data_IF_584019121243
#
_entry.id   IF_584019121243
#
_cell.length_a   1.000
_cell.length_b   1.000
_cell.length_c   1.000
_cell.angle_alpha   90.00
_cell.angle_beta   90.00
_cell.angle_gamma   90.00
#
_symmetry.space_group_name_H-M   'P 1'
#
loop_
_entity.id
_entity.type
_entity.pdbx_description
1 polymer ?
#
# COMPACT_ATOMS: atom_id res chain seq x y z
N UNK A 1 -3.48 -21.54 7.54
CA UNK A 1 -2.18 -21.15 6.28
C UNK A 1 -2.04 -19.80 6.36
N UNK A 2 -0.80 -18.72 6.16
CA UNK A 2 -1.13 -17.69 5.94
C UNK A 2 -0.46 -17.58 4.38
N UNK A 3 -0.72 -16.48 4.33
CA UNK A 3 -0.64 -16.49 2.24
C UNK A 3 0.95 -15.71 2.79
N UNK A 4 1.34 -16.19 1.46
CA UNK A 4 2.80 -15.62 0.89
C UNK A 4 2.61 -14.80 -0.18
N UNK A 5 1.72 -14.58 -0.93
CA UNK A 5 1.76 -14.02 -1.63
C UNK A 5 0.17 -12.50 -2.35
N UNK A 6 0.45 -11.62 -2.71
CA UNK A 6 -0.87 -11.22 -3.07
C UNK A 6 -0.53 -10.81 -4.50
N UNK A 7 -1.83 -10.86 -5.28
CA UNK A 7 -1.61 -10.61 -6.85
C UNK A 7 -3.17 -9.40 -7.37
N UNK A 8 -2.57 -8.42 -7.56
CA UNK A 8 -3.67 -7.35 -8.23
C UNK A 8 -3.93 -7.56 -9.70
N UNK A 9 -5.14 -7.53 -10.09
CA UNK A 9 -5.46 -7.68 -11.20
C UNK A 9 -6.26 -6.24 -11.90
N UNK A 10 -5.60 -5.64 -12.12
CA UNK A 10 -6.04 -4.31 -13.27
C UNK A 10 -6.66 -4.51 -14.18
N UNK A 11 -8.03 -3.67 -15.03
CA UNK A 11 -7.77 -3.38 -16.24
C UNK A 11 -7.31 -2.96 -17.18
N UNK A 12 -5.83 -2.23 -17.08
CA UNK A 12 -4.81 -1.95 -18.23
C UNK A 12 -3.52 -2.61 -17.38
N UNK A 13 -2.64 -2.27 -18.32
CA UNK A 13 -1.11 -3.24 -17.64
C UNK A 13 -0.82 -2.01 -16.39
N UNK A 14 -0.23 -2.77 -15.83
CA UNK A 14 0.81 -2.06 -14.20
C UNK A 14 1.83 -0.81 -15.09
N UNK A 15 2.08 0.22 -14.17
CA UNK A 15 3.07 1.58 -14.73
C UNK A 15 4.50 0.52 -15.16
N UNK A 16 5.52 1.14 -16.22
CA UNK A 16 6.47 0.35 -16.42
C UNK A 16 6.59 -1.52 -16.69
N UNK A 17 4.89 -2.10 -17.01
CA UNK A 17 5.07 -3.57 -17.10
C UNK A 17 3.98 -3.61 -18.68
N UNK A 18 4.04 -4.58 -18.99
CA UNK A 18 3.11 -5.19 -19.91
C UNK A 18 1.88 -6.36 -19.65
N UNK A 19 1.82 -6.25 -18.05
CA UNK A 19 1.03 -7.12 -17.46
C UNK A 19 -0.38 -6.28 -17.22
N UNK A 20 -1.09 -6.78 -16.68
CA UNK A 20 -2.03 -6.20 -16.07
C UNK A 20 -2.68 -7.07 -14.43
N UNK A 21 -1.43 -7.85 -14.33
CA UNK A 21 -1.42 -8.42 -13.06
C UNK A 21 0.02 -8.31 -11.96
N UNK A 22 -0.22 -8.48 -10.93
CA UNK A 22 1.08 -7.70 -10.45
C UNK A 22 0.47 -8.36 -9.29
N UNK A 23 1.94 -9.30 -8.95
CA UNK A 23 2.07 -10.65 -7.98
C UNK A 23 3.22 -9.77 -6.92
N UNK A 24 2.76 -9.53 -5.60
CA UNK A 24 3.36 -9.08 -4.55
C UNK A 24 4.19 -10.30 -3.24
N UNK A 25 4.91 -10.31 -2.92
CA UNK A 25 5.19 -10.74 -2.17
C UNK A 25 4.32 -10.57 -0.56
N UNK A 26 3.74 -11.13 0.16
CA UNK A 26 3.01 -9.91 0.96
C UNK A 26 3.97 -9.75 2.69
N UNK A 27 4.68 -10.09 2.55
CA UNK A 27 6.36 -9.43 3.22
C UNK A 27 6.88 -8.40 2.86
N UNK A 28 6.29 -8.42 1.30
CA UNK A 28 6.96 -6.88 0.75
C UNK A 28 5.46 -5.62 0.69
N UNK A 29 4.75 -6.08 1.02
CA UNK A 29 3.28 -5.52 0.69
C UNK A 29 3.57 -3.76 1.47
N UNK A 30 3.70 -3.42 2.67
CA UNK A 30 3.69 -2.58 3.52
C UNK A 30 4.49 -1.36 2.63
N UNK A 31 6.42 -1.91 2.18
CA UNK A 31 6.91 -1.46 1.70
C UNK A 31 6.77 -0.82 -0.06
N UNK A 32 5.94 -1.67 -0.58
CA UNK A 32 5.23 -0.99 -1.38
C UNK A 32 4.01 0.10 -1.53
N UNK A 33 3.32 -0.27 -0.36
CA UNK A 33 2.42 0.88 0.20
C UNK A 33 3.01 2.25 0.18
N UNK A 34 3.86 2.34 1.40
CA UNK A 34 5.20 3.35 1.61
C UNK A 34 5.82 3.96 0.55
N UNK A 35 5.92 3.26 -0.75
CA UNK A 35 6.85 3.98 -1.58
C UNK A 35 5.90 4.39 -2.79
N UNK A 36 4.67 3.97 -2.65
CA UNK A 36 3.52 4.39 -3.43
C UNK A 36 3.03 5.65 -2.90
N UNK A 37 2.82 5.51 -1.30
CA UNK A 37 2.97 6.90 -0.76
C UNK A 37 3.40 8.16 -1.37
N UNK A 38 5.35 7.68 -1.52
CA UNK A 38 5.53 8.50 -1.58
C UNK A 38 6.08 9.63 -2.67
N UNK A 39 5.62 8.26 -3.76
CA UNK A 39 5.14 8.90 -5.06
C UNK A 39 4.18 9.94 -5.77
N UNK A 40 3.57 9.84 -4.55
CA UNK A 40 2.21 10.73 -4.86
C UNK A 40 2.71 12.26 -4.59
N UNK A 41 2.19 13.01 -5.90
CA UNK A 41 2.82 14.08 -6.20
C UNK A 41 1.63 15.79 -5.97
N UNK A 42 0.21 15.04 -5.69
CA UNK A 42 -0.96 15.67 -5.10
C UNK A 42 -0.72 16.01 -3.37
N UNK A 43 -0.46 16.55 -2.99
CA UNK A 43 -0.27 17.02 -1.34
C UNK A 43 -1.54 17.00 -0.74
N UNK A 44 -2.89 17.11 -1.14
CA UNK A 44 -3.81 16.92 -0.79
C UNK A 44 -4.45 15.10 -0.50
N UNK A 45 -3.94 14.52 -1.64
CA UNK A 45 -4.41 13.10 -1.88
C UNK A 45 -3.09 12.29 -1.09
N UNK A 46 -1.85 13.03 -0.77
CA UNK A 46 -0.98 12.43 0.19
C UNK A 46 -1.22 12.82 1.51
N UNK A 47 -1.92 14.02 2.00
CA UNK A 47 -2.18 14.23 3.23
C UNK A 47 -3.48 12.79 3.28
N UNK A 48 -4.60 13.38 2.55
CA UNK A 48 -6.30 12.23 3.17
C UNK A 48 -5.94 10.72 3.04
N UNK A 49 -4.68 9.95 2.18
CA UNK A 49 -4.20 8.88 1.93
C UNK A 49 -3.42 8.38 3.35
N UNK A 50 -3.01 9.27 4.34
CA UNK A 50 -2.13 8.84 5.09
C UNK A 50 -3.11 7.51 5.98
N UNK A 51 -1.87 7.24 6.65
CA UNK A 51 -2.36 6.04 8.09
C UNK A 51 -3.22 6.10 8.64
N UNK A 52 -3.14 7.19 9.53
CA UNK A 52 -4.04 8.05 11.04
C UNK A 52 -3.77 9.55 10.49
N UNK A 53 -4.58 10.26 11.55
CA UNK A 53 -5.12 11.55 11.79
C UNK A 53 -3.77 12.68 12.03
N UNK A 54 -3.07 11.77 12.94
CA UNK A 54 -1.77 12.64 13.68
C UNK A 54 -0.58 12.55 12.49
N UNK A 55 -0.88 11.80 11.61
CA UNK A 55 0.55 11.82 10.54
C UNK A 55 0.02 12.75 9.70
N UNK A 56 -1.71 12.78 9.45
CA UNK A 56 -2.19 13.43 8.16
C UNK A 56 -2.23 15.39 8.67
N UNK A 57 -2.56 15.73 10.01
CA UNK A 57 -2.23 16.67 10.91
C UNK A 57 -0.10 16.97 10.51
N UNK A 58 0.58 16.35 11.13
CA UNK A 58 1.82 16.60 10.72
C UNK A 58 2.59 16.76 9.39
N UNK A 59 1.86 16.26 8.48
CA UNK A 59 2.20 16.30 7.15
C UNK A 59 1.70 18.02 6.35
N UNK A 60 0.80 18.24 6.96
CA UNK A 60 0.17 19.71 6.51
C UNK A 60 1.17 20.36 7.48
N UNK A 61 1.32 20.42 8.85
CA UNK A 61 2.32 21.60 9.31
C UNK A 61 3.57 22.01 8.29
N UNK A 62 4.41 20.20 8.20
CA UNK A 62 5.55 20.20 7.24
C UNK A 62 5.47 20.73 5.54
N UNK A 63 4.45 20.26 5.26
CA UNK A 63 4.28 21.28 3.68
C UNK A 63 4.40 22.44 4.24
N UNK A 64 3.30 23.37 5.15
CA UNK A 64 3.55 24.49 5.45
C UNK A 64 4.57 25.22 5.59
N UNK A 65 5.49 24.65 6.17
CA UNK A 65 6.44 25.25 6.92
C UNK A 65 8.41 24.76 6.31
N UNK A 66 8.77 25.78 6.42
CA UNK A 66 10.39 25.49 6.38
C UNK A 66 11.44 24.59 6.66
N UNK A 67 11.14 23.28 7.20
CA UNK A 67 11.58 22.89 7.75
C UNK A 67 13.20 22.08 7.42
N UNK A 68 13.92 21.72 7.74
CA UNK A 68 15.04 20.99 7.48
C UNK A 68 14.69 19.45 7.14
N UNK A 69 15.79 18.85 6.61
CA UNK A 69 15.11 17.54 5.86
C UNK A 69 15.30 16.28 6.54
N UNK A 70 16.00 16.47 7.76
CA UNK A 70 15.79 15.66 9.04
C UNK A 70 14.68 15.34 9.35
N UNK A 71 13.75 16.73 9.50
CA UNK A 71 12.57 16.69 9.86
C UNK A 71 11.22 16.07 9.11
N UNK A 72 11.35 15.87 7.48
CA UNK A 72 10.66 15.27 6.54
C UNK A 72 11.26 13.86 6.76
N UNK A 73 12.56 13.62 6.88
CA UNK A 73 12.65 11.95 7.03
C UNK A 73 12.42 11.55 8.38
N UNK A 74 12.50 12.00 9.67
CA UNK A 74 11.66 11.41 10.86
C UNK A 74 10.53 11.17 10.26
N UNK A 75 9.52 12.50 9.91
CA UNK A 75 7.88 11.91 9.36
C UNK A 75 8.13 11.05 8.89
N UNK A 76 8.97 10.68 7.02
CA UNK A 76 9.13 9.54 6.41
C UNK A 76 9.18 8.04 7.31
N UNK A 77 9.69 8.10 8.19
CA UNK A 77 10.15 6.99 9.01
C UNK A 77 9.22 6.73 9.83
N UNK A 78 8.13 7.41 10.50
CA UNK A 78 6.68 7.20 10.80
C UNK A 78 6.00 6.76 10.36
N UNK A 79 5.77 7.56 8.77
CA UNK A 79 4.71 6.84 7.74
C UNK A 79 5.23 5.35 7.43
N UNK A 80 6.24 5.24 7.10
CA UNK A 80 6.79 3.52 7.15
C UNK A 80 6.34 2.78 8.19
N UNK A 81 6.74 3.06 9.01
CA UNK A 81 6.37 2.51 10.63
C UNK A 81 4.80 2.32 10.74
N UNK A 82 4.03 3.22 10.43
CA UNK A 82 2.20 3.25 10.38
C UNK A 82 2.04 1.93 9.31
N UNK A 83 2.74 2.22 7.86
CA UNK A 83 2.12 1.05 7.17
C UNK A 83 2.62 -0.24 7.34
N UNK A 84 3.80 -0.63 8.34
CA UNK A 84 4.37 -1.90 8.75
C UNK A 84 3.17 -2.69 9.85
N UNK A 85 2.48 -1.31 10.44
CA UNK A 85 2.08 -1.90 11.13
C UNK A 85 0.49 -2.23 11.17
N UNK A 86 0.23 -1.98 10.11
CA UNK A 86 -1.51 -2.39 9.42
C UNK A 86 -1.41 -4.20 9.07
N UNK A 87 -2.71 -4.60 9.27
CA UNK A 87 -2.40 -5.99 8.68
C UNK A 87 -2.70 -5.91 7.14
N UNK A 88 -2.09 -7.16 6.97
CA UNK A 88 -2.07 -7.76 5.38
C UNK A 88 -3.86 -7.23 4.56
N UNK A 89 -4.50 -7.39 5.00
CA UNK A 89 -6.01 -6.97 4.20
C UNK A 89 -6.12 -5.40 3.72
N UNK A 90 -5.58 -4.80 5.37
CA UNK A 90 -5.49 -3.15 5.09
C UNK A 90 -4.60 -2.64 4.30
N UNK A 91 -3.45 -3.18 4.25
CA UNK A 91 -2.09 -2.93 2.92
C UNK A 91 -3.11 -3.60 1.70
N UNK A 92 -3.47 -4.36 1.78
CA UNK A 92 -3.77 -4.36 0.29
C UNK A 92 -5.42 -3.91 -0.09
N UNK A 93 -5.88 -3.40 0.53
CA UNK A 93 -6.68 -2.13 0.47
C UNK A 93 -6.69 -0.77 0.28
N UNK A 94 -5.43 -0.61 0.69
CA UNK A 94 -4.21 0.70 1.21
C UNK A 94 -3.71 0.67 -0.83
N UNK A 95 -2.61 -0.50 -0.80
CA UNK A 95 -2.60 -0.72 -1.96
C UNK A 95 -2.87 -0.05 -3.65
N UNK A 96 -4.36 -0.66 -2.96
CA UNK A 96 -5.23 -0.74 -4.21
C UNK A 96 -5.77 1.25 -4.31
N UNK A 97 -5.74 1.70 -2.89
CA UNK A 97 -6.25 3.08 -2.83
C UNK A 97 -4.63 3.81 -3.20
N UNK A 98 -3.79 4.01 -3.35
CA UNK A 98 -3.11 4.52 -3.32
C UNK A 98 -1.99 4.62 -5.19
N UNK A 99 -2.48 3.35 -5.96
CA UNK A 99 -2.52 2.67 -7.02
C UNK A 99 -3.58 3.51 -7.82
N UNK A 100 -4.39 2.68 -7.95
CA UNK A 100 -5.56 3.53 -8.85
C UNK A 100 -6.95 2.05 -8.80
N UNK A 101 -8.02 2.84 -7.48
CA UNK A 101 -8.65 1.72 -7.55
C UNK A 101 -9.76 2.09 -8.39
N UNK A 102 -9.90 2.73 -9.16
CA UNK A 102 -11.25 2.47 -10.72
C UNK A 102 -10.59 1.65 -11.56
N UNK A 103 -9.47 0.93 -11.33
CA UNK A 103 -9.01 -0.23 -12.12
C UNK A 103 -8.64 -1.45 -11.95
N UNK A 104 -8.55 -1.36 -10.98
CA UNK A 104 -8.04 -2.66 -9.97
C UNK A 104 -9.33 -3.30 -9.83
N UNK A 105 -9.59 -4.94 -10.47
CA UNK A 105 -10.98 -5.26 -10.18
C UNK A 105 -10.67 -6.48 -9.10
N UNK A 106 -9.82 -7.04 -9.09
CA UNK A 106 -9.95 -8.44 -7.92
C UNK A 106 -8.39 -8.66 -7.31
N UNK A 107 -8.38 -8.84 -6.09
CA UNK A 107 -7.02 -9.33 -5.41
C UNK A 107 -7.40 -10.83 -5.22
N UNK A 108 -6.14 -11.69 -5.54
CA UNK A 108 -5.99 -12.58 -5.26
C UNK A 108 -5.13 -13.18 -3.76
N UNK A 109 -4.97 -14.16 -3.03
CA UNK A 109 -3.96 -14.62 -1.81
C UNK A 109 -3.75 -16.24 -2.01
N UNK A 110 -2.00 -15.93 -2.39
CA UNK A 110 -1.55 -17.01 -2.80
C UNK A 110 -1.00 -17.71 -1.53
N UNK A 111 -1.42 -18.79 -1.06
CA UNK A 111 -0.94 -19.88 -0.48
C UNK A 111 0.24 -21.24 -0.72
N UNK A 112 0.97 -21.14 -1.22
CA UNK A 112 2.25 -22.24 -2.22
C UNK A 112 1.51 -22.06 -3.65
N UNK A 113 1.15 -22.98 -4.59
CA UNK A 113 0.20 -23.64 -5.39
C UNK A 113 -1.03 -22.98 -5.92
N UNK A 114 -1.74 -22.63 -4.38
CA UNK A 114 -3.57 -22.25 -4.06
C UNK A 114 -3.18 -20.92 -4.31
N UNK A 115 -4.54 -20.43 -4.91
CA UNK A 115 -4.50 -18.75 -4.53
C UNK A 115 -5.86 -18.90 -4.43
N UNK A 116 -6.53 -17.88 -3.44
CA UNK A 116 -7.88 -17.59 -2.46
C UNK A 116 -8.55 -16.15 -3.35
N UNK A 117 -10.05 -16.31 -2.94
CA UNK A 117 -10.43 -15.12 -2.93
C UNK A 117 -10.36 -14.14 -1.85
N UNK A 118 -9.81 -14.68 -0.26
CA UNK A 118 -9.61 -14.01 1.07
C UNK A 118 -8.41 -14.54 1.09
N UNK A 119 -8.37 -13.44 2.57
CA UNK A 119 -6.41 -13.77 3.05
C UNK A 119 -7.06 -14.79 4.25
N UNK A 120 -7.89 -14.92 4.89
CA UNK A 120 -8.18 -15.35 5.74
C UNK A 120 -8.91 -17.19 5.12
N UNK A 121 -8.21 -17.79 4.06
CA UNK A 121 -9.56 -18.97 3.60
C UNK A 121 -8.97 -20.24 4.22
N UNK A 122 -9.51 -20.38 5.48
CA UNK A 122 -9.38 -21.43 6.21
C UNK A 122 -9.89 -22.61 6.20
N UNK A 123 -10.54 -22.69 4.76
CA UNK A 123 -10.80 -23.93 4.74
C UNK A 123 -9.40 -25.14 3.89
N UNK A 124 -9.01 -25.59 4.39
CA UNK A 124 -8.46 -27.32 4.36
C UNK A 124 -9.70 -28.26 4.20
N UNK A 125 -9.47 -28.91 3.16
CA UNK A 125 -10.64 -29.85 2.81
C UNK A 125 -9.80 -31.69 3.09
#
# INVERSE_FOLDING_TARGET
MKARDVSFFKKNAWKGTYSSILTIPVESLSDKCFGAWLDIEDTNFAEATLPDEKLAGRFRELVDSNVEQAEWDRFYASVGKAFSAMSVDELASKFIELNDPATIRRVLWGYGDKWYLDSDCDYEF
#
